data_IF_056804762785
#
_entry.id   IF_056804762785
#
_cell.length_a   1.000
_cell.length_b   1.000
_cell.length_c   1.000
_cell.angle_alpha   90.00
_cell.angle_beta   90.00
_cell.angle_gamma   90.00
#
_symmetry.space_group_name_H-M   'P 1'
#
loop_
_entity.id
_entity.type
_entity.pdbx_description
1 polymer ?
#
# COMPACT_ATOMS: atom_id res chain seq x y z
N UNK A 1 -30.63 7.57 -3.97
CA UNK A 1 -29.43 8.01 -3.90
C UNK A 1 -28.72 9.08 -3.15
N UNK A 2 -28.28 8.85 -2.31
CA UNK A 2 -27.31 10.09 -0.65
C UNK A 2 -26.27 10.40 -2.22
N UNK A 3 -26.11 11.37 -3.04
CA UNK A 3 -24.95 11.95 -3.45
C UNK A 3 -24.14 12.34 -2.23
N UNK A 4 -22.79 12.05 -2.64
CA UNK A 4 -21.80 11.81 -1.56
C UNK A 4 -21.24 13.26 -1.32
N UNK A 5 -22.28 14.11 0.07
CA UNK A 5 -21.68 15.14 0.67
C UNK A 5 -20.28 15.90 1.00
N UNK A 6 -19.07 14.81 0.93
CA UNK A 6 -17.91 14.60 1.50
C UNK A 6 -16.54 14.82 0.61
N UNK A 7 -16.86 14.77 -0.80
CA UNK A 7 -15.94 14.46 -1.58
C UNK A 7 -14.72 16.26 -1.35
N UNK A 8 -13.67 15.48 -0.54
CA UNK A 8 -12.27 16.53 -0.70
C UNK A 8 -11.45 16.69 -1.41
N UNK A 9 -10.67 17.05 -1.19
CA UNK A 9 -9.29 17.41 -1.82
C UNK A 9 -8.42 16.35 -1.33
N UNK A 10 -7.80 15.38 -1.96
CA UNK A 10 -7.10 14.23 -1.63
C UNK A 10 -5.35 14.95 -1.26
N UNK A 11 -4.49 14.61 -0.47
CA UNK A 11 -3.17 15.03 -0.50
C UNK A 11 -2.52 13.60 -1.66
N UNK A 12 -1.44 13.88 -2.18
CA UNK A 12 -0.98 13.23 -3.62
C UNK A 12 0.76 13.89 -3.82
N UNK A 13 1.20 12.70 -3.64
CA UNK A 13 2.94 13.27 -3.69
C UNK A 13 3.55 12.83 -5.08
N UNK A 14 4.06 13.43 -6.08
CA UNK A 14 4.13 12.68 -7.49
C UNK A 14 5.84 12.43 -7.46
N UNK A 15 5.69 11.57 -8.12
CA UNK A 15 7.36 11.07 -8.31
C UNK A 15 7.79 10.68 -9.96
N UNK A 16 8.72 10.75 -10.63
CA UNK A 16 8.55 10.56 -12.12
C UNK A 16 9.42 9.51 -12.28
N UNK A 17 10.31 8.39 -11.06
CA UNK A 17 10.32 7.33 -10.99
C UNK A 17 10.56 6.80 -9.49
N UNK A 18 10.21 5.12 -9.84
CA UNK A 18 10.54 5.00 -8.04
C UNK A 18 12.13 5.62 -7.87
N UNK A 19 13.06 5.87 -8.07
CA UNK A 19 14.25 6.11 -7.98
C UNK A 19 14.39 8.15 -7.67
N UNK A 20 12.86 8.53 -7.74
CA UNK A 20 12.86 10.05 -7.69
C UNK A 20 13.26 10.82 -6.36
N UNK A 21 14.00 11.38 -6.62
CA UNK A 21 14.63 12.02 -4.68
C UNK A 21 13.54 13.15 -4.77
N UNK A 22 12.78 14.01 -5.39
CA UNK A 22 11.95 14.82 -4.93
C UNK A 22 10.50 14.22 -5.44
N UNK A 23 9.59 14.15 -4.52
CA UNK A 23 8.08 13.90 -4.58
C UNK A 23 7.44 15.13 -4.74
N UNK A 24 6.81 15.78 -5.54
CA UNK A 24 5.89 17.04 -5.80
C UNK A 24 4.68 16.73 -4.95
N UNK A 25 4.41 17.42 -3.70
CA UNK A 25 3.44 17.61 -2.90
C UNK A 25 2.14 18.15 -4.14
N UNK A 26 1.07 17.70 -3.95
CA UNK A 26 -0.50 18.37 -4.81
C UNK A 26 -1.61 17.63 -3.82
N UNK A 27 -2.35 18.24 -4.67
CA UNK A 27 -4.24 17.98 -4.07
C UNK A 27 -4.57 17.62 -5.28
N UNK A 28 -5.11 16.50 -5.49
CA UNK A 28 -6.37 15.65 -6.20
C UNK A 28 -8.10 15.35 -5.96
N UNK A 29 -8.88 15.45 -6.68
CA UNK A 29 -10.25 14.91 -6.64
C UNK A 29 -9.91 13.10 -6.70
N UNK A 30 -10.89 12.73 -6.28
CA UNK A 30 -10.87 11.24 -6.05
C UNK A 30 -11.04 10.67 -7.85
N UNK A 31 -12.35 11.79 -8.38
CA UNK A 31 -12.42 11.87 -9.63
C UNK A 31 -11.46 11.82 -11.10
N UNK A 32 -11.03 12.61 -10.48
CA UNK A 32 -9.46 13.01 -11.25
C UNK A 32 -8.28 12.11 -11.55
N UNK A 33 -8.35 11.19 -10.22
CA UNK A 33 -7.47 10.43 -9.74
C UNK A 33 -7.76 8.83 -10.42
N UNK A 34 -8.89 8.87 -10.79
CA UNK A 34 -9.49 7.84 -11.25
C UNK A 34 -9.62 7.72 -12.73
N UNK A 35 -9.99 9.56 -13.38
CA UNK A 35 -9.75 9.57 -14.80
C UNK A 35 -8.12 9.49 -15.28
N UNK A 36 -7.55 9.51 -14.52
CA UNK A 36 -6.16 9.17 -14.89
C UNK A 36 -5.23 7.75 -14.69
N UNK A 37 -6.33 7.21 -13.52
CA UNK A 37 -5.77 5.75 -13.61
C UNK A 37 -6.37 4.98 -14.18
N UNK A 38 -7.32 5.28 -15.40
CA UNK A 38 -8.14 4.80 -15.94
C UNK A 38 -7.77 4.61 -17.34
N UNK A 39 -6.55 5.05 -18.05
CA UNK A 39 -5.65 5.08 -18.63
C UNK A 39 -4.13 4.81 -18.60
N UNK A 40 -3.88 3.59 -19.60
CA UNK A 40 -2.76 3.18 -18.90
C UNK A 40 -1.17 3.34 -19.96
N UNK A 41 -0.20 3.50 -20.08
CA UNK A 41 0.74 3.35 -20.86
C UNK A 41 1.10 2.16 -21.06
N UNK A 42 1.19 1.59 -22.50
CA UNK A 42 1.30 0.93 -23.19
C UNK A 42 3.02 0.31 -23.81
N UNK A 43 3.64 -0.28 -23.24
CA UNK A 43 5.41 -0.45 -23.52
C UNK A 43 5.37 -1.32 -24.62
N UNK A 44 6.38 -1.76 -25.14
CA UNK A 44 7.18 -2.35 -26.58
C UNK A 44 6.86 -3.95 -26.32
N UNK A 45 7.42 -4.54 -25.22
CA UNK A 45 7.29 -5.90 -25.06
C UNK A 45 5.93 -6.43 -24.83
N UNK A 46 6.10 -7.71 -25.50
CA UNK A 46 4.77 -8.59 -24.94
C UNK A 46 4.83 -9.11 -23.57
N UNK A 47 3.45 -9.73 -22.87
CA UNK A 47 3.24 -10.29 -22.04
C UNK A 47 3.89 -11.30 -22.10
N UNK A 48 4.36 -12.01 -22.68
CA UNK A 48 5.55 -13.57 -22.92
C UNK A 48 6.76 -12.68 -22.77
N UNK A 49 7.60 -11.61 -23.59
CA UNK A 49 9.09 -11.11 -23.12
C UNK A 49 8.68 -11.03 -22.07
N UNK A 50 7.71 -9.61 -20.84
CA UNK A 50 8.22 -9.57 -20.18
C UNK A 50 8.74 -10.26 -19.22
N UNK A 51 7.97 -10.98 -18.46
CA UNK A 51 8.99 -12.25 -17.67
C UNK A 51 9.78 -12.62 -17.62
N UNK A 52 10.31 -12.69 -19.31
CA UNK A 52 11.87 -13.34 -19.43
C UNK A 52 12.88 -12.12 -19.19
N UNK A 53 12.58 -10.86 -19.37
CA UNK A 53 13.37 -10.12 -18.96
C UNK A 53 13.91 -9.81 -17.10
N UNK A 54 15.21 -9.67 -17.00
CA UNK A 54 16.10 -9.52 -15.52
C UNK A 54 15.14 -8.45 -14.86
N UNK A 55 14.78 -9.00 -13.89
CA UNK A 55 14.18 -7.69 -12.71
C UNK A 55 14.41 -6.52 -12.72
N UNK A 56 15.79 -6.18 -12.89
CA UNK A 56 16.14 -4.84 -12.89
C UNK A 56 15.69 -4.02 -14.54
N UNK A 57 15.69 -5.03 -15.44
CA UNK A 57 14.84 -4.61 -16.80
C UNK A 57 13.37 -4.78 -16.29
N UNK A 58 12.76 -5.10 -15.59
CA UNK A 58 11.18 -5.24 -15.60
C UNK A 58 10.57 -4.06 -14.36
N UNK A 59 11.85 -3.69 -13.89
CA UNK A 59 11.67 -2.49 -12.98
C UNK A 59 11.96 -1.52 -14.09
N UNK A 60 12.23 -0.99 -14.56
CA UNK A 60 13.01 0.20 -15.90
C UNK A 60 11.93 0.17 -16.59
N UNK A 61 11.22 -1.02 -17.15
CA UNK A 61 10.45 -0.89 -18.36
C UNK A 61 8.84 -0.28 -17.80
N UNK A 62 8.53 -0.38 -16.61
CA UNK A 62 7.34 -0.42 -15.32
C UNK A 62 7.47 0.84 -15.41
N UNK A 63 9.06 1.33 -14.92
CA UNK A 63 9.03 2.83 -14.14
C UNK A 63 8.56 3.50 -15.08
N UNK A 64 7.13 4.40 -15.12
CA UNK A 64 6.38 5.80 -15.74
C UNK A 64 6.34 6.50 -14.78
N UNK A 65 7.08 6.54 -13.55
CA UNK A 65 6.56 6.92 -12.07
C UNK A 65 5.31 6.43 -11.48
N UNK A 66 4.97 7.44 -10.17
CA UNK A 66 4.38 7.12 -9.69
C UNK A 66 3.65 8.24 -8.63
N UNK A 67 2.60 7.54 -7.55
CA UNK A 67 2.64 8.35 -6.49
C UNK A 67 2.34 7.81 -5.22
N UNK A 68 2.57 8.78 -4.53
CA UNK A 68 2.40 8.35 -2.93
C UNK A 68 0.83 9.36 -2.35
N UNK A 69 -0.06 8.34 -1.79
CA UNK A 69 -1.29 8.73 -1.41
C UNK A 69 -1.54 9.75 0.00
N UNK A 70 -0.69 10.70 -0.25
CA UNK A 70 -0.69 11.30 1.06
C UNK A 70 0.50 12.89 0.45
N UNK A 71 0.78 13.11 1.80
CA UNK A 71 1.77 14.26 2.47
C UNK A 71 3.20 13.94 2.43
N UNK A 72 4.00 14.18 1.99
CA UNK A 72 5.47 13.88 2.49
C UNK A 72 6.06 15.45 2.90
N UNK A 73 7.20 15.25 4.10
CA UNK A 73 7.81 16.22 4.74
C UNK A 73 8.79 16.65 3.59
N UNK A 74 9.39 17.89 3.17
CA UNK A 74 10.52 18.24 2.45
C UNK A 74 10.36 17.21 0.94
N UNK A 75 9.03 16.94 0.41
CA UNK A 75 9.09 16.10 -0.58
C UNK A 75 10.02 15.41 -0.92
N UNK A 76 10.42 13.96 -0.12
CA UNK A 76 11.38 12.82 0.36
C UNK A 76 10.09 11.80 0.55
N UNK A 77 10.44 10.70 -0.07
CA UNK A 77 9.48 9.47 -0.07
C UNK A 77 10.53 8.85 0.75
N UNK A 78 10.67 9.31 2.10
CA UNK A 78 10.66 8.14 3.34
C UNK A 78 10.01 7.67 4.54
N UNK A 79 10.21 6.70 5.22
CA UNK A 79 9.32 6.26 6.16
C UNK A 79 9.15 7.30 7.02
N UNK A 80 9.54 8.08 7.42
CA UNK A 80 9.91 9.51 8.77
C UNK A 80 9.56 10.62 8.12
N UNK A 81 9.55 10.10 6.64
CA UNK A 81 9.07 12.00 6.11
C UNK A 81 7.47 11.92 5.73
N UNK A 82 7.10 10.92 5.47
CA UNK A 82 5.25 10.75 5.56
C UNK A 82 4.82 11.83 6.58
N UNK A 83 4.24 12.58 6.03
CA UNK A 83 3.29 13.89 6.97
C UNK A 83 2.10 13.04 7.65
N UNK A 84 1.05 12.80 6.07
CA UNK A 84 -0.12 12.10 6.27
C UNK A 84 -0.15 11.31 5.26
N UNK A 85 -1.61 10.48 5.11
CA UNK A 85 -1.88 9.43 4.10
C UNK A 85 -3.83 10.28 4.33
N UNK A 86 -4.00 10.68 2.46
CA UNK A 86 -5.28 10.64 2.15
C UNK A 86 -6.26 9.76 1.78
N UNK A 87 -5.41 8.71 1.39
CA UNK A 87 -5.81 7.33 1.09
C UNK A 87 -5.70 6.24 1.36
N UNK A 88 -5.91 5.18 1.20
CA UNK A 88 -5.21 3.39 1.52
C UNK A 88 -4.70 3.19 -0.05
N UNK A 89 -3.57 2.39 -0.34
CA UNK A 89 -3.60 1.92 -1.41
C UNK A 89 -2.53 0.76 -1.20
N UNK A 90 -3.19 -0.31 -2.16
CA UNK A 90 -3.22 -1.92 -1.69
C UNK A 90 -2.61 -2.65 -3.51
N UNK A 91 -1.70 -3.20 -3.00
CA UNK A 91 -0.76 -3.63 -4.12
C UNK A 91 -1.20 -5.49 -4.09
N UNK A 92 -2.01 -5.89 -4.55
CA UNK A 92 -2.44 -7.43 -4.66
C UNK A 92 -1.82 -8.33 -6.01
N UNK A 93 -0.87 -8.35 -5.79
CA UNK A 93 0.18 -9.35 -6.53
C UNK A 93 0.03 -10.52 -6.81
N UNK A 94 -0.99 -11.52 -5.57
CA UNK A 94 -1.40 -12.80 -5.80
C UNK A 94 -2.98 -12.81 -5.45
N UNK A 95 -3.57 -11.96 -6.32
CA UNK A 95 -4.97 -12.09 -6.13
C UNK A 95 -5.27 -13.15 -6.80
N UNK A 96 -6.28 -13.73 -6.47
CA UNK A 96 -7.08 -14.67 -6.60
C UNK A 96 -7.62 -14.40 -8.10
N UNK A 97 -7.91 -15.79 -8.85
CA UNK A 97 -8.25 -15.87 -10.44
C UNK A 97 -10.22 -15.49 -9.71
N UNK A 98 -10.75 -14.63 -10.35
CA UNK A 98 -11.60 -13.97 -10.16
C UNK A 98 -11.67 -13.03 -8.73
N UNK A 99 -10.55 -12.29 -8.62
CA UNK A 99 -10.85 -11.59 -7.70
C UNK A 99 -11.09 -9.91 -7.76
N UNK A 100 -11.29 -9.89 -9.27
CA UNK A 100 -11.66 -8.81 -10.06
C UNK A 100 -13.19 -8.75 -9.97
N UNK A 101 -13.47 -9.80 -10.48
CA UNK A 101 -15.06 -9.35 -10.36
C UNK A 101 -15.96 -9.38 -8.99
N UNK A 102 -15.14 -10.51 -8.05
CA UNK A 102 -15.79 -10.41 -6.76
C UNK A 102 -15.44 -9.38 -5.70
N UNK A 103 -14.76 -8.14 -6.43
CA UNK A 103 -14.06 -6.81 -5.57
C UNK A 103 -15.29 -6.26 -5.74
N UNK A 104 -15.83 -5.67 -6.78
CA UNK A 104 -16.73 -4.76 -7.09
C UNK A 104 -18.08 -5.50 -6.57
N UNK A 105 -18.62 -6.41 -6.01
CA UNK A 105 -19.64 -6.43 -5.13
C UNK A 105 -19.23 -6.86 -3.30
N UNK A 106 -17.91 -7.03 -3.16
CA UNK A 106 -17.06 -7.45 -1.69
C UNK A 106 -16.40 -5.65 -1.33
N UNK A 107 -16.15 -5.09 -1.63
CA UNK A 107 -16.19 -3.60 -1.19
C UNK A 107 -17.42 -2.91 -1.05
N UNK A 108 -17.25 -2.55 0.18
CA UNK A 108 -18.11 -1.60 0.74
C UNK A 108 -17.91 -0.10 0.32
N UNK A 109 -16.86 0.38 0.35
CA UNK A 109 -16.40 1.78 0.15
C UNK A 109 -15.72 1.86 -1.26
N UNK A 110 -16.20 3.54 -1.62
CA UNK A 110 -15.91 4.20 -2.74
C UNK A 110 -14.49 3.44 -2.94
N UNK A 111 -13.99 2.78 -3.95
CA UNK A 111 -12.45 2.61 -4.19
C UNK A 111 -12.18 2.56 -6.26
N UNK A 112 -11.17 2.65 -6.23
CA UNK A 112 -10.76 2.39 -8.03
C UNK A 112 -9.64 1.28 -7.90
N UNK A 113 -9.82 0.15 -8.89
CA UNK A 113 -8.82 -1.09 -9.14
C UNK A 113 -8.47 -0.74 -10.25
N UNK A 114 -6.88 -1.04 -10.30
CA UNK A 114 -6.29 -1.30 -11.51
C UNK A 114 -5.65 -2.03 -12.07
N UNK A 115 -5.21 -2.86 -12.60
CA UNK A 115 -4.17 -3.74 -13.57
C UNK A 115 -2.71 -3.62 -13.27
N UNK A 116 -2.04 -3.98 -12.48
CA UNK A 116 -0.27 -4.14 -12.65
C UNK A 116 0.37 -4.43 -14.00
N UNK A 117 1.41 -3.72 -14.08
CA UNK A 117 2.30 -4.32 -15.77
C UNK A 117 2.42 -5.76 -15.68
N UNK A 118 2.47 -6.55 -14.86
CA UNK A 118 2.53 -8.13 -14.87
C UNK A 118 1.65 -8.76 -14.66
N UNK A 119 -0.12 -8.67 -14.65
CA UNK A 119 -1.23 -8.77 -14.74
C UNK A 119 -1.51 -9.87 -15.82
N UNK A 120 -1.93 -10.89 -15.69
CA UNK A 120 -2.73 -11.60 -16.99
C UNK A 120 -3.98 -12.12 -16.10
N UNK A 121 -4.90 -12.79 -16.88
CA UNK A 121 -6.04 -13.16 -16.46
C UNK A 121 -5.89 -14.53 -15.39
N UNK A 122 -4.67 -15.60 -15.73
CA UNK A 122 -4.68 -16.44 -15.18
C UNK A 122 -3.84 -16.03 -13.85
N UNK A 123 -3.29 -14.89 -13.73
CA UNK A 123 -2.39 -14.36 -12.56
C UNK A 123 -2.86 -13.07 -12.42
N UNK A 124 -3.90 -12.64 -11.86
CA UNK A 124 -4.31 -11.82 -11.62
C UNK A 124 -3.45 -10.21 -10.40
N UNK A 125 -2.98 -9.39 -11.17
CA UNK A 125 -2.26 -8.08 -10.20
C UNK A 125 -2.72 -6.88 -10.17
N UNK A 126 -3.15 -6.55 -9.15
CA UNK A 126 -4.35 -5.31 -8.99
C UNK A 126 -3.44 -4.60 -8.41
N UNK A 127 -3.99 -2.76 -8.15
CA UNK A 127 -3.67 -2.04 -7.17
C UNK A 127 -5.23 -1.46 -6.80
N UNK A 128 -5.08 -1.52 -5.75
CA UNK A 128 -6.96 -0.97 -5.18
C UNK A 128 -6.61 0.86 -4.08
N UNK A 129 -6.77 1.79 -4.97
CA UNK A 129 -6.81 2.85 -3.76
C UNK A 129 -8.58 3.35 -3.15
N UNK A 130 -8.49 3.45 -2.15
CA UNK A 130 -9.62 3.51 -1.18
C UNK A 130 -9.64 5.49 -0.28
N UNK A 131 -10.53 6.10 -0.88
CA UNK A 131 -10.31 7.68 -0.73
C UNK A 131 -10.86 7.58 1.21
N UNK A 132 -9.82 8.21 1.87
CA UNK A 132 -10.51 8.51 3.23
C UNK A 132 -11.03 9.86 3.72
N UNK A 133 -12.42 9.82 4.51
CA UNK A 133 -12.76 11.19 4.92
C UNK A 133 -12.01 11.93 5.28
N UNK A 134 -11.02 12.44 5.88
CA UNK A 134 -10.23 12.82 6.70
C UNK A 134 -8.91 12.44 6.28
N UNK A 135 -7.54 13.10 6.59
CA UNK A 135 -6.10 12.33 6.33
C UNK A 135 -5.54 12.04 7.78
N UNK A 136 -5.37 10.44 7.75
CA UNK A 136 -4.41 9.75 9.05
C UNK A 136 -2.91 9.97 9.53
N UNK A 137 -2.44 9.92 10.56
CA UNK A 137 -1.44 9.18 10.62
C UNK A 137 -0.36 8.47 9.71
N UNK A 138 0.76 7.96 9.91
CA UNK A 138 1.45 6.66 9.41
C UNK A 138 0.88 5.48 10.01
N UNK A 139 0.53 5.35 11.75
CA UNK A 139 -0.03 4.33 12.29
C UNK A 139 -1.12 3.91 11.89
N UNK A 140 -2.54 4.73 12.10
CA UNK A 140 -3.47 4.86 11.81
C UNK A 140 -3.67 3.82 10.35
N UNK A 141 -2.63 4.18 9.23
CA UNK A 141 -2.87 4.09 7.77
C UNK A 141 -2.36 2.29 8.02
N UNK A 142 -1.97 2.30 9.25
CA UNK A 142 -1.01 0.74 9.16
C UNK A 142 -2.27 -0.44 9.46
N UNK A 143 -2.90 -0.09 10.78
CA UNK A 143 -3.81 -0.26 11.11
C UNK A 143 -4.95 -0.38 10.27
N UNK A 144 -5.62 0.35 9.54
CA UNK A 144 -6.60 0.26 8.13
C UNK A 144 -6.28 -0.79 7.17
N UNK A 145 -4.99 -0.64 6.90
CA UNK A 145 -4.38 -1.27 5.78
C UNK A 145 -4.66 -2.46 6.09
N UNK A 146 -4.25 -3.31 7.26
CA UNK A 146 -4.06 -4.63 7.64
C UNK A 146 -5.89 -5.04 7.79
N UNK A 147 -5.98 -4.31 8.33
CA UNK A 147 -7.45 -4.65 9.03
C UNK A 147 -8.37 -4.99 7.76
N UNK A 148 -8.36 -4.03 6.94
CA UNK A 148 -9.09 -4.28 5.21
C UNK A 148 -8.53 -5.03 4.85
N UNK A 149 -7.64 -5.28 4.74
CA UNK A 149 -6.34 -6.27 3.43
C UNK A 149 -7.23 -7.74 4.39
N UNK A 150 -7.49 -7.72 5.96
CA UNK A 150 -7.45 -9.16 6.30
C UNK A 150 -9.01 -9.53 5.98
N UNK A 151 -10.06 -8.79 5.67
CA UNK A 151 -11.55 -8.47 5.28
C UNK A 151 -11.52 -8.99 4.08
N UNK A 152 -10.50 -8.60 3.35
CA UNK A 152 -10.48 -9.33 1.92
C UNK A 152 -9.47 -10.08 1.72
N UNK A 153 -8.94 -10.84 2.68
CA UNK A 153 -7.97 -11.98 2.08
C UNK A 153 -6.37 -11.13 2.41
N UNK A 154 -6.02 -11.48 3.38
CA UNK A 154 -4.41 -10.83 3.83
C UNK A 154 -3.65 -11.20 2.64
N UNK A 155 -3.49 -12.41 2.50
CA UNK A 155 -2.59 -13.45 1.82
C UNK A 155 -2.57 -12.58 0.24
N UNK A 156 -3.10 -11.80 -0.20
CA UNK A 156 -3.56 -11.74 -1.56
C UNK A 156 -2.46 -10.32 -2.04
N UNK A 157 -2.70 -9.59 -0.71
CA UNK A 157 -1.39 -8.32 -0.71
C UNK A 157 0.16 -8.57 -0.29
N UNK A 158 0.95 -7.65 -0.96
CA UNK A 158 2.48 -7.43 -0.66
C UNK A 158 2.11 -7.00 0.44
N UNK A 159 3.19 -7.22 1.37
CA UNK A 159 3.55 -6.26 2.80
C UNK A 159 3.78 -5.25 2.54
N UNK A 160 4.45 -4.36 1.57
CA UNK A 160 4.76 -3.26 1.56
C UNK A 160 3.44 -2.56 1.06
N UNK A 161 1.94 -2.73 1.22
CA UNK A 161 0.65 -1.81 0.94
C UNK A 161 0.45 -1.82 2.52
N UNK A 162 1.51 -1.95 3.36
CA UNK A 162 1.31 -1.21 4.76
C UNK A 162 2.35 -1.07 5.54
N UNK A 163 3.26 -0.07 4.20
CA UNK A 163 4.36 0.71 4.45
C UNK A 163 3.57 2.25 4.12
N UNK A 164 3.86 3.11 4.89
CA UNK A 164 3.37 4.38 5.06
C UNK A 164 4.23 4.91 4.01
N UNK A 165 5.39 4.80 3.32
CA UNK A 165 5.79 5.80 2.28
C UNK A 165 6.18 5.10 0.63
N UNK A 166 4.98 4.03 0.68
CA UNK A 166 4.74 2.78 -0.27
C UNK A 166 4.21 3.87 -1.71
N UNK A 167 5.15 4.12 -2.77
CA UNK A 167 4.51 4.38 -3.95
C UNK A 167 3.26 3.20 -4.52
N UNK A 168 2.68 3.91 -5.32
CA UNK A 168 2.18 3.07 -6.54
C UNK A 168 2.40 3.58 -7.61
N UNK A 169 2.87 2.61 -8.60
CA UNK A 169 3.14 2.84 -10.01
C UNK A 169 1.78 3.62 -10.93
N UNK A 170 1.86 4.43 -11.61
CA UNK A 170 1.17 4.59 -12.85
C UNK A 170 1.16 3.44 -13.64
N UNK A 171 -0.17 3.20 -13.85
CA UNK A 171 -0.26 1.98 -15.10
C UNK A 171 0.37 1.99 -15.76
N UNK A 172 0.88 1.01 -16.25
CA UNK A 172 1.39 0.37 -17.56
C UNK A 172 1.23 -1.21 -18.02
N UNK A 173 0.94 -1.67 -19.30
CA UNK A 173 0.94 -2.58 -19.40
C UNK A 173 1.63 -3.19 -20.29
N UNK A 174 2.31 -4.26 -21.48
CA UNK A 174 2.64 -4.88 -22.42
C UNK A 174 1.88 -4.44 -23.50
N UNK A 175 2.42 -4.41 -24.35
CA UNK A 175 2.01 -4.15 -25.55
C UNK A 175 0.74 -4.99 -25.86
N UNK A 176 0.53 -6.06 -25.65
CA UNK A 176 -0.36 -6.89 -26.00
C UNK A 176 -1.43 -7.54 -24.96
N UNK A 177 -1.02 -6.73 -23.72
CA UNK A 177 -1.82 -7.45 -22.20
C UNK A 177 -3.14 -6.71 -22.56
N UNK A 178 -3.41 -7.00 -20.92
CA UNK A 178 -4.89 -6.56 -20.89
C UNK A 178 -4.73 -5.58 -20.08
N UNK A 179 -5.53 -4.63 -19.75
CA UNK A 179 -5.49 -3.81 -18.71
C UNK A 179 -6.95 -3.54 -18.31
N UNK A 180 -7.47 -3.46 -17.00
CA UNK A 180 -8.25 -3.59 -16.34
C UNK A 180 -8.17 -2.26 -15.07
N UNK A 181 -9.73 -1.45 -15.65
CA UNK A 181 -9.56 -0.26 -14.37
C UNK A 181 -11.48 -0.71 -13.99
N UNK A 182 -11.11 -0.42 -12.66
CA UNK A 182 -12.94 -0.51 -12.02
C UNK A 182 -12.93 0.78 -11.35
N UNK A 183 -13.63 1.23 -11.60
CA UNK A 183 -14.71 2.35 -10.22
C UNK A 183 -15.40 1.59 -9.23
N UNK A 184 -15.69 1.70 -8.16
CA UNK A 184 -16.86 1.33 -7.03
C UNK A 184 -17.31 2.26 -6.84
N UNK A 185 -18.49 1.99 -6.56
CA UNK A 185 -19.43 2.52 -5.94
C UNK A 185 -19.71 3.05 -4.28
N UNK A 186 -19.49 3.68 -3.26
CA UNK A 186 -19.75 3.62 -2.08
C UNK A 186 -19.51 4.80 -1.15
N UNK A 187 -19.13 4.76 0.01
CA UNK A 187 -18.71 6.07 0.82
C UNK A 187 -17.32 5.95 1.11
N UNK A 188 -16.80 7.34 1.00
CA UNK A 188 -15.17 7.10 1.49
C UNK A 188 -15.19 6.55 2.78
N UNK A 189 -13.84 6.13 2.95
CA UNK A 189 -13.92 5.48 4.43
C UNK A 189 -13.46 6.72 5.56
N UNK A 190 -14.29 6.28 6.51
CA UNK A 190 -14.55 6.75 7.56
C UNK A 190 -13.29 6.70 8.54
N UNK A 191 -12.10 7.17 8.89
CA UNK A 191 -10.96 6.57 9.89
C UNK A 191 -11.14 6.54 11.24
N UNK A 192 -12.36 7.07 11.66
CA UNK A 192 -12.48 7.36 12.87
C UNK A 192 -13.33 5.96 13.45
N UNK A 193 -14.35 5.51 12.27
CA UNK A 193 -15.52 4.78 12.78
C UNK A 193 -14.87 3.58 12.40
N UNK A 194 -13.63 3.27 11.53
CA UNK A 194 -12.84 2.19 11.23
C UNK A 194 -12.16 1.44 12.24
N UNK A 195 -11.54 2.85 13.00
CA UNK A 195 -10.76 2.48 14.18
C UNK A 195 -11.41 1.92 15.29
N UNK A 196 -12.79 2.85 15.71
CA UNK A 196 -13.89 2.39 16.50
C UNK A 196 -13.94 1.44 16.69
N UNK A 197 -14.19 0.50 15.30
CA UNK A 197 -14.55 -0.80 15.70
C UNK A 197 -13.54 -2.03 15.90
N UNK A 198 -12.07 -1.27 15.74
CA UNK A 198 -10.81 -1.94 16.65
C UNK A 198 -10.05 -1.52 17.22
N UNK A 199 -10.64 -1.48 18.84
CA UNK A 199 -9.88 -0.44 19.35
C UNK A 199 -8.87 -1.11 20.05
N UNK A 200 -7.88 -2.27 19.89
CA UNK A 200 -6.79 -2.51 19.94
C UNK A 200 -5.66 -2.14 18.92
N UNK A 201 -5.90 -1.77 18.00
CA UNK A 201 -5.02 -0.95 17.39
C UNK A 201 -3.84 -0.56 16.89
N UNK A 202 -3.71 0.15 18.19
CA UNK A 202 -2.83 0.87 18.64
C UNK A 202 -1.47 -0.38 18.94
N UNK A 203 -2.05 -1.57 19.15
CA UNK A 203 -0.94 -2.72 19.81
C UNK A 203 -1.03 -3.30 18.59
N UNK A 204 0.41 -2.81 17.87
CA UNK A 204 0.72 -3.57 17.05
C UNK A 204 1.49 -4.69 16.19
N UNK A 205 1.06 -5.48 17.42
CA UNK A 205 1.14 -7.19 17.54
C UNK A 205 0.15 -8.01 17.56
N UNK A 206 -1.32 -6.95 17.77
CA UNK A 206 -2.36 -7.46 17.63
C UNK A 206 -3.10 -7.07 16.14
N UNK A 207 -2.15 -6.31 15.44
CA UNK A 207 -2.82 -6.52 14.06
C UNK A 207 -2.65 -7.64 12.88
N UNK A 208 -3.52 -7.67 12.32
CA UNK A 208 -3.55 -8.99 10.83
C UNK A 208 -2.56 -9.37 10.39
N UNK A 209 -2.12 -10.37 10.52
CA UNK A 209 -0.42 -10.54 9.60
C UNK A 209 -0.84 -11.45 8.20
N UNK A 210 0.26 -11.61 7.48
CA UNK A 210 -0.20 -12.46 6.36
C UNK A 210 0.46 -13.76 6.80
N UNK A 211 0.26 -15.11 6.33
CA UNK A 211 0.96 -16.19 6.31
C UNK A 211 2.45 -16.07 6.41
N UNK A 212 3.32 -15.10 5.64
CA UNK A 212 4.32 -14.56 5.31
C UNK A 212 5.28 -14.17 6.28
N UNK A 213 4.27 -13.40 6.78
CA UNK A 213 5.00 -12.22 7.97
C UNK A 213 4.93 -13.40 9.36
N UNK A 214 3.86 -14.10 9.15
CA UNK A 214 3.88 -14.86 10.48
C UNK A 214 5.37 -16.46 10.65
N UNK A 215 5.37 -17.03 9.43
CA UNK A 215 5.89 -17.72 9.22
C UNK A 215 7.44 -17.19 9.32
N UNK A 216 7.90 -16.43 8.74
CA UNK A 216 9.46 -15.37 9.62
C UNK A 216 9.08 -15.11 11.24
N UNK A 217 8.23 -14.83 11.40
CA UNK A 217 8.14 -14.56 13.01
C UNK A 217 7.82 -16.02 14.21
N UNK A 218 8.31 -17.10 13.12
CA UNK A 218 8.32 -18.39 13.65
C UNK A 218 8.85 -17.74 15.38
N UNK A 219 8.75 -17.92 16.31
CA UNK A 219 9.39 -17.88 17.73
C UNK A 219 11.06 -18.48 17.68
N UNK A 220 11.85 -18.29 17.67
CA UNK A 220 13.34 -18.92 17.90
C UNK A 220 12.60 -19.04 19.66
N UNK A 221 12.64 -20.44 20.23
CA UNK A 221 12.85 -20.65 21.22
C UNK A 221 13.84 -20.51 22.49
N UNK A 222 14.70 -19.52 21.92
CA UNK A 222 15.43 -18.40 22.38
C UNK A 222 14.54 -17.32 23.01
N UNK A 223 14.53 -17.54 24.13
CA UNK A 223 14.13 -16.69 25.31
C UNK A 223 15.18 -15.75 25.32
N UNK A 224 14.56 -14.24 25.57
CA UNK A 224 14.52 -13.17 24.84
C UNK A 224 15.94 -12.97 26.18
N UNK A 225 17.30 -13.17 25.46
CA UNK A 225 18.29 -13.37 26.73
C UNK A 225 18.42 -11.44 27.68
N UNK A 226 18.59 -11.36 29.12
CA UNK A 226 18.34 -10.40 29.70
C UNK A 226 19.35 -9.69 29.20
N UNK A 227 19.38 -8.31 28.47
CA UNK A 227 19.90 -7.39 27.84
C UNK A 227 20.95 -6.37 28.57
N UNK A 228 21.12 -6.91 29.67
CA UNK A 228 22.09 -6.55 30.95
C UNK A 228 23.26 -8.00 30.96
N UNK A 229 22.96 -9.04 30.69
CA UNK A 229 23.91 -10.51 30.07
C UNK A 229 24.29 -10.65 28.76
N UNK A 230 23.82 -9.84 27.88
CA UNK A 230 24.57 -9.52 26.67
C UNK A 230 25.69 -9.19 26.51
N UNK A 231 26.98 -9.72 25.49
CA UNK A 231 28.15 -9.60 25.31
C UNK A 231 28.10 -8.15 24.45
N UNK A 232 29.42 -7.69 24.07
CA UNK A 232 29.18 -6.51 22.88
C UNK A 232 28.45 -5.62 23.43
N UNK A 233 28.40 -4.72 22.14
CA UNK A 233 28.23 -3.49 22.32
C UNK A 233 27.06 -2.96 23.00
N UNK A 234 25.92 -3.60 22.62
CA UNK A 234 24.56 -3.27 22.46
C UNK A 234 24.79 -3.67 24.81
N UNK A 235 24.95 -4.78 25.21
CA UNK A 235 25.13 -5.40 26.30
C UNK A 235 25.66 -4.22 27.34
N UNK A 236 26.91 -3.76 26.54
CA UNK A 236 27.81 -2.72 27.30
C UNK A 236 26.72 -1.27 27.46
N UNK A 237 26.05 -0.93 26.33
CA UNK A 237 25.39 -0.03 26.83
C UNK A 237 23.99 -0.27 27.07
N UNK A 238 23.27 -1.53 27.37
CA UNK A 238 21.87 -1.72 28.77
C UNK A 238 22.74 -1.55 30.07
N UNK A 239 24.32 -1.89 30.19
CA UNK A 239 24.92 -2.02 31.42
C UNK A 239 24.99 -0.35 31.90
N UNK A 240 25.67 0.50 31.14
CA UNK A 240 25.78 1.87 31.58
C UNK A 240 24.49 2.91 31.63
N UNK A 241 23.59 2.69 30.93
CA UNK A 241 22.41 3.08 30.97
C UNK A 241 20.90 2.58 31.34
N UNK A 242 21.40 1.53 32.12
CA UNK A 242 20.52 1.04 32.98
C UNK A 242 19.41 1.89 34.34
N UNK A 243 18.68 2.60 34.41
CA UNK A 243 18.43 3.61 35.39
C UNK A 243 18.35 2.32 37.14
N UNK A 244 19.34 2.67 37.92
CA UNK A 244 19.47 2.87 38.96
C UNK A 244 18.30 2.95 39.59
N UNK A 245 16.76 2.69 40.40
CA UNK A 245 15.84 3.20 41.40
C UNK A 245 16.49 2.39 42.87
#
# INVERSE_FOLDING_TARGET
MKRNTNARDLHIAYGNSCYAKTWTNKTITFDDLCDRLSNTIHTTESVQEYPRLPKADRDRVKDKGGFVAGQLKNNRRQRESVASRSMLAFDADRASVGFLASFETSCDYAACLYTTHGHTPEAPRVRIIVPLTRDVSPDEYVAITRHLAAQWGIDQFDECSYRPHQLMYWPTTPSNGEYVFKRIEGGWLDPDAFLASHPDWKDCTLLPTSSRESTVRTPSDKKQEDPLAKTGIVGAFCRAYHPCV
#
